data_IF_367777929899
#
_entry.id   IF_367777929899
#
_cell.length_a   1.000
_cell.length_b   1.000
_cell.length_c   1.000
_cell.angle_alpha   90.00
_cell.angle_beta   90.00
_cell.angle_gamma   90.00
#
_symmetry.space_group_name_H-M   'P 1'
#
loop_
_entity.id
_entity.type
_entity.pdbx_description
1 polymer ?
#
# COMPACT_ATOMS: atom_id res chain seq x y z
N UNK A 1 29.11 -22.68 11.62
CA UNK A 1 27.71 -21.83 11.81
C UNK A 1 27.19 -21.79 10.54
N UNK A 2 26.36 -22.26 10.00
CA UNK A 2 25.19 -21.72 8.64
C UNK A 2 24.14 -21.03 9.21
N UNK A 3 24.86 -19.55 8.49
CA UNK A 3 23.89 -18.44 8.55
C UNK A 3 22.48 -18.68 8.10
N UNK A 4 21.47 -18.75 8.54
CA UNK A 4 20.14 -18.94 8.34
C UNK A 4 20.26 -17.40 7.31
N UNK A 5 19.91 -17.48 6.19
CA UNK A 5 19.75 -16.60 4.92
C UNK A 5 18.32 -16.46 4.96
N UNK A 6 18.11 -16.05 5.73
CA UNK A 6 16.72 -15.15 5.67
C UNK A 6 15.71 -14.54 4.29
N UNK A 7 15.06 -15.87 3.84
CA UNK A 7 14.51 -15.36 2.61
C UNK A 7 13.35 -14.06 2.34
N UNK A 8 14.34 -13.52 1.60
CA UNK A 8 13.68 -12.17 1.37
C UNK A 8 12.64 -11.99 0.43
N UNK A 9 11.22 -12.20 0.48
CA UNK A 9 10.23 -12.16 -0.63
C UNK A 9 9.63 -11.14 -1.03
N UNK A 10 10.50 -9.93 -1.19
CA UNK A 10 10.11 -8.45 -1.44
C UNK A 10 10.61 -7.84 -2.28
N UNK A 11 10.80 -8.20 -3.32
CA UNK A 11 12.05 -7.22 -4.34
C UNK A 11 11.65 -5.88 -4.89
N UNK A 12 10.03 -6.12 -4.53
CA UNK A 12 9.40 -4.41 -5.03
C UNK A 12 9.87 -3.48 -3.90
N UNK A 13 9.88 -3.62 -2.91
CA UNK A 13 10.10 -2.90 -1.76
C UNK A 13 12.09 -2.33 -1.50
N UNK A 14 12.86 -3.33 -2.07
CA UNK A 14 14.16 -3.27 -1.97
C UNK A 14 14.71 -2.50 -3.05
N UNK A 15 13.89 -2.19 -4.33
CA UNK A 15 14.41 -1.02 -5.36
C UNK A 15 13.64 -0.08 -4.78
N UNK A 16 14.61 1.06 -5.50
CA UNK A 16 14.29 2.72 -5.00
C UNK A 16 13.06 3.05 -5.89
N UNK A 17 13.06 2.10 -7.43
CA UNK A 17 11.46 2.48 -7.98
C UNK A 17 10.56 1.98 -7.39
N UNK A 18 10.48 0.83 -6.67
CA UNK A 18 9.69 0.16 -6.20
C UNK A 18 9.03 1.24 -4.97
N UNK A 19 9.85 1.58 -4.33
CA UNK A 19 9.41 2.42 -3.16
C UNK A 19 9.07 4.02 -3.00
N UNK A 20 9.71 4.63 -4.76
CA UNK A 20 8.74 5.60 -5.01
C UNK A 20 7.40 5.06 -5.63
N UNK A 21 7.26 4.05 -6.36
CA UNK A 21 5.87 3.28 -6.85
C UNK A 21 4.77 3.26 -5.56
N UNK A 22 5.33 2.89 -4.57
CA UNK A 22 4.42 2.71 -3.81
C UNK A 22 4.12 4.21 -2.69
N UNK A 23 5.08 4.91 -2.44
CA UNK A 23 4.94 6.24 -2.12
C UNK A 23 4.08 7.02 -3.18
N UNK A 24 4.13 6.63 -4.52
CA UNK A 24 3.12 7.57 -4.50
C UNK A 24 1.71 7.00 -4.90
N UNK A 25 1.96 5.73 -5.03
CA UNK A 25 0.48 5.49 -5.18
C UNK A 25 -0.42 5.59 -3.59
N UNK A 26 0.10 5.69 -2.63
CA UNK A 26 -0.41 6.31 -0.96
C UNK A 26 -0.35 7.90 -1.21
N UNK A 27 0.32 8.81 -1.76
CA UNK A 27 -0.06 9.79 -2.06
C UNK A 27 -1.26 10.06 -3.39
N UNK A 28 -1.31 8.92 -4.49
CA UNK A 28 -2.41 9.47 -5.10
C UNK A 28 -3.75 8.65 -4.95
N UNK A 29 -4.03 8.17 -3.52
CA UNK A 29 -4.88 7.28 -2.95
C UNK A 29 -5.58 8.20 -2.15
N UNK A 30 -4.65 8.84 -1.42
CA UNK A 30 -5.30 10.32 -0.51
C UNK A 30 -6.15 11.15 -1.75
N UNK A 31 -5.02 11.92 -2.18
CA UNK A 31 -5.59 12.92 -3.12
C UNK A 31 -6.96 12.89 -3.82
N UNK A 32 -6.60 11.22 -3.77
CA UNK A 32 -8.32 11.38 -5.22
C UNK A 32 -9.70 12.01 -4.69
N UNK A 33 -9.40 12.35 -3.80
CA UNK A 33 -10.95 13.31 -3.14
C UNK A 33 -11.19 14.38 -3.61
N UNK A 34 -9.76 15.20 -3.69
CA UNK A 34 -10.29 16.55 -4.45
C UNK A 34 -10.35 16.60 -5.96
N UNK A 35 -10.25 15.05 -6.67
CA UNK A 35 -10.65 15.34 -8.00
C UNK A 35 -12.06 14.29 -8.19
N UNK A 36 -12.31 13.40 -7.27
CA UNK A 36 -13.26 12.35 -7.77
C UNK A 36 -14.44 12.92 -6.29
N UNK A 37 -15.38 13.69 -6.17
CA UNK A 37 -16.66 14.24 -5.53
C UNK A 37 -17.23 12.75 -5.45
N UNK A 38 -17.36 12.46 -6.36
CA UNK A 38 -18.65 11.32 -5.96
C UNK A 38 -18.61 10.22 -5.45
N UNK A 39 -18.78 9.79 -4.62
CA UNK A 39 -18.61 8.06 -3.90
C UNK A 39 -18.37 7.51 -4.78
N UNK A 40 -18.93 6.85 -5.57
CA UNK A 40 -19.44 5.57 -6.61
C UNK A 40 -18.15 5.44 -7.48
N UNK A 41 -17.88 6.81 -8.06
CA UNK A 41 -16.58 6.86 -9.16
C UNK A 41 -15.22 7.16 -8.26
N UNK A 42 -15.70 7.18 -6.93
CA UNK A 42 -14.22 7.58 -6.11
C UNK A 42 -13.91 5.75 -5.69
N UNK A 43 -14.85 5.61 -5.34
CA UNK A 43 -14.67 3.82 -4.91
C UNK A 43 -14.01 3.09 -6.00
N UNK A 44 -14.87 3.17 -8.03
CA UNK A 44 -14.24 2.86 -8.99
C UNK A 44 -12.53 3.33 -8.93
N UNK A 45 -12.96 4.46 -8.84
CA UNK A 45 -10.65 4.75 -9.02
C UNK A 45 -10.03 4.29 -7.95
N UNK A 46 -10.43 4.28 -6.72
CA UNK A 46 -10.01 3.34 -5.83
C UNK A 46 -9.93 2.10 -6.11
N UNK A 47 -10.39 1.21 -6.76
CA UNK A 47 -10.65 -0.06 -7.08
C UNK A 47 -9.32 -0.06 -8.19
N UNK A 48 -9.47 0.78 -9.21
CA UNK A 48 -8.67 0.72 -10.50
C UNK A 48 -7.27 1.36 -10.34
N UNK A 49 -6.98 1.81 -8.90
CA UNK A 49 -5.50 2.39 -8.66
C UNK A 49 -5.17 0.83 -7.61
N UNK A 50 -5.77 0.08 -7.13
CA UNK A 50 -5.65 -0.60 -6.31
C UNK A 50 -5.14 -1.71 -7.42
N UNK A 51 -6.07 -2.18 -8.35
CA UNK A 51 -5.85 -3.26 -9.01
C UNK A 51 -4.39 -3.01 -10.08
N UNK A 52 -4.35 -1.35 -10.80
CA UNK A 52 -3.14 -1.36 -11.38
C UNK A 52 -1.79 -1.27 -10.48
N UNK A 53 -1.84 -1.46 -9.13
CA UNK A 53 -0.47 -1.75 -8.36
C UNK A 53 -0.36 -2.56 -8.07
N UNK A 54 -1.32 -3.57 -7.77
CA UNK A 54 -1.14 -5.21 -7.78
C UNK A 54 -0.87 -5.40 -8.56
N UNK A 55 -1.11 -5.16 -10.02
CA UNK A 55 -0.87 -5.52 -11.75
C UNK A 55 0.67 -5.34 -11.80
N UNK A 56 1.05 -4.13 -11.20
CA UNK A 56 2.46 -3.60 -11.35
C UNK A 56 3.05 -4.43 -10.51
N UNK A 57 2.83 -4.50 -9.14
CA UNK A 57 3.67 -5.60 -8.31
C UNK A 57 3.88 -7.13 -9.29
N UNK A 58 2.87 -7.71 -10.10
CA UNK A 58 2.80 -8.64 -10.60
C UNK A 58 3.70 -8.74 -11.75
N UNK A 59 3.45 -7.65 -12.59
CA UNK A 59 4.56 -7.45 -13.13
C UNK A 59 5.68 -7.63 -12.91
N UNK A 60 6.13 -6.54 -11.90
CA UNK A 60 7.72 -6.64 -11.63
C UNK A 60 7.94 -8.12 -10.94
N UNK A 61 6.94 -8.64 -10.55
CA UNK A 61 7.43 -9.96 -9.93
C UNK A 61 7.54 -10.99 -11.35
N UNK A 62 6.98 -10.92 -12.32
CA UNK A 62 7.48 -11.69 -13.64
C UNK A 62 8.44 -11.66 -14.15
N UNK A 63 9.45 -10.63 -13.93
CA UNK A 63 10.49 -10.04 -14.66
C UNK A 63 11.29 -10.59 -13.42
N UNK A 64 11.14 -10.75 -12.55
CA UNK A 64 12.24 -11.49 -11.50
C UNK A 64 12.00 -12.71 -11.22
N UNK A 65 13.68 -13.13 -12.15
CA UNK A 65 13.22 -14.95 -12.22
C UNK A 65 14.21 -15.20 -11.28
N UNK A 66 13.86 -14.53 -10.19
CA UNK A 66 14.93 -15.49 -8.90
C UNK A 66 14.65 -16.80 -8.35
N UNK A 67 15.15 -17.69 -8.55
CA UNK A 67 14.92 -19.34 -8.20
C UNK A 67 14.10 -19.36 -6.71
N UNK A 68 14.34 -18.49 -5.98
CA UNK A 68 14.79 -18.64 -4.80
C UNK A 68 13.03 -17.91 -4.21
N UNK A 69 12.46 -16.93 -5.39
CA UNK A 69 11.08 -15.74 -5.29
C UNK A 69 10.14 -17.21 -5.57
N UNK A 70 9.96 -18.13 -5.30
CA UNK A 70 9.05 -19.25 -5.78
C UNK A 70 7.66 -18.97 -4.70
N UNK A 71 6.56 -18.54 -5.59
CA UNK A 71 5.40 -18.77 -4.55
C UNK A 71 4.93 -19.72 -4.29
N UNK A 72 5.33 -21.09 -4.71
CA UNK A 72 4.81 -22.64 -4.33
C UNK A 72 5.48 -23.06 -3.01
N UNK A 73 6.33 -22.30 -2.49
CA UNK A 73 7.37 -22.32 -1.01
C UNK A 73 6.34 -21.17 -0.14
N UNK A 74 5.85 -20.60 -0.28
CA UNK A 74 4.84 -19.75 0.57
C UNK A 74 3.58 -20.55 0.22
N UNK A 75 3.41 -21.19 -0.38
CA UNK A 75 2.34 -22.36 -0.40
C UNK A 75 2.53 -23.50 0.60
N UNK A 76 3.22 -23.95 0.38
CA UNK A 76 4.35 -24.84 0.99
C UNK A 76 4.05 -25.00 2.68
N UNK A 77 4.51 -23.86 3.07
CA UNK A 77 4.42 -23.22 4.69
C UNK A 77 2.85 -22.80 5.13
N UNK A 78 1.89 -22.81 4.38
CA UNK A 78 0.63 -22.28 5.03
C UNK A 78 0.04 -23.65 5.02
N UNK A 79 -0.20 -24.44 6.61
CA UNK A 79 -0.86 -25.50 6.35
C UNK A 79 -2.69 -24.68 7.48
N UNK A 80 -3.58 -23.84 6.61
CA UNK A 80 -4.55 -24.03 7.04
C UNK A 80 -5.76 -24.70 6.48
N UNK A 81 -6.49 -24.48 7.48
CA UNK A 81 -7.90 -25.03 7.34
C UNK A 81 -8.85 -24.27 6.39
N UNK A 82 -9.73 -24.68 5.45
CA UNK A 82 -10.60 -23.76 4.81
C UNK A 82 -11.51 -22.45 6.03
N UNK A 83 -11.74 -22.94 7.04
CA UNK A 83 -12.31 -22.30 8.21
C UNK A 83 -11.35 -20.78 8.39
N UNK A 84 -10.25 -21.23 9.00
CA UNK A 84 -9.10 -20.57 9.02
C UNK A 84 -8.79 -19.68 7.64
N UNK A 85 -8.63 -20.32 6.61
CA UNK A 85 -8.02 -19.39 5.52
C UNK A 85 -9.73 -17.91 5.11
N UNK A 86 -10.69 -18.70 5.78
CA UNK A 86 -11.66 -17.29 5.15
C UNK A 86 -11.58 -16.37 6.86
N UNK A 87 -11.58 -17.10 7.97
CA UNK A 87 -11.31 -16.32 9.00
C UNK A 87 -10.03 -15.42 8.64
N UNK A 88 -8.98 -15.57 8.15
CA UNK A 88 -7.96 -15.01 8.02
C UNK A 88 -8.24 -13.84 6.71
N UNK A 89 -8.87 -13.85 5.69
CA UNK A 89 -9.04 -13.43 4.39
C UNK A 89 -10.28 -11.77 5.30
N UNK A 90 -11.64 -12.74 6.26
CA UNK A 90 -12.36 -11.92 6.57
C UNK A 90 -11.39 -10.63 7.59
N UNK A 91 -10.39 -11.51 8.74
CA UNK A 91 -9.96 -10.72 9.58
C UNK A 91 -9.38 -9.53 8.90
N UNK A 92 -8.28 -9.91 7.99
CA UNK A 92 -7.80 -8.86 7.00
C UNK A 92 -8.71 -7.73 6.13
N UNK A 93 -9.52 -8.11 5.57
CA UNK A 93 -10.73 -7.26 5.41
C UNK A 93 -10.88 -6.37 6.65
N UNK A 94 -11.06 -6.83 7.82
CA UNK A 94 -11.65 -6.01 8.43
C UNK A 94 -10.95 -5.35 9.35
N UNK A 95 -9.83 -5.39 9.81
CA UNK A 95 -8.58 -4.51 9.63
C UNK A 95 -8.29 -3.58 8.92
N UNK A 96 -8.78 -3.96 7.35
CA UNK A 96 -8.37 -2.80 6.34
C UNK A 96 -9.17 -1.71 6.46
N UNK A 97 -10.39 -2.69 6.74
CA UNK A 97 -11.34 -1.19 7.10
C UNK A 97 -11.77 -0.45 8.60
N UNK A 98 -11.05 -1.41 9.13
CA UNK A 98 -10.93 -0.38 10.85
C UNK A 98 -10.10 0.41 10.45
N UNK A 99 -8.62 0.22 9.88
CA UNK A 99 -7.96 1.37 10.02
C UNK A 99 -7.69 2.09 8.71
N UNK A 100 -8.79 1.93 7.98
CA UNK A 100 -9.53 3.01 6.96
C UNK A 100 -10.19 4.06 7.77
N UNK A 101 -11.03 3.86 8.65
CA UNK A 101 -11.99 4.52 9.05
C UNK A 101 -11.28 5.49 10.12
N UNK A 102 -10.19 4.75 10.98
CA UNK A 102 -9.02 5.62 11.69
C UNK A 102 -8.28 6.65 11.39
N UNK A 103 -7.76 6.24 10.38
CA UNK A 103 -7.09 7.02 9.01
C UNK A 103 -7.87 8.25 8.55
N UNK A 104 -9.27 7.64 8.32
CA UNK A 104 -10.13 9.08 7.46
C UNK A 104 -10.75 10.31 8.55
N UNK A 105 -10.78 9.55 9.84
CA UNK A 105 -10.81 10.87 11.26
C UNK A 105 -9.33 12.09 11.26
N UNK A 106 -8.23 11.48 10.92
CA UNK A 106 -6.68 12.10 11.35
C UNK A 106 -6.58 12.59 9.71
N UNK A 107 -7.24 12.42 8.78
CA UNK A 107 -7.07 13.30 7.02
C UNK A 107 -8.25 14.14 7.22
N UNK A 108 -9.65 14.02 7.60
CA UNK A 108 -10.36 14.96 8.27
C UNK A 108 -10.09 16.37 8.93
N UNK A 109 -9.77 16.32 9.76
CA UNK A 109 -8.96 16.99 10.55
C UNK A 109 -7.88 17.53 10.12
N UNK A 110 -7.14 17.27 9.31
CA UNK A 110 -6.16 17.85 8.44
C UNK A 110 -6.73 18.63 7.41
N UNK A 111 -7.11 18.14 6.74
CA UNK A 111 -7.73 18.70 5.71
C UNK A 111 -8.63 19.46 5.94
N UNK A 112 -9.13 19.83 7.09
CA UNK A 112 -9.86 21.09 7.41
C UNK A 112 -9.04 21.72 8.02
N UNK A 113 -8.39 21.57 8.63
CA UNK A 113 -7.04 22.34 8.78
C UNK A 113 -6.27 23.12 7.55
N UNK A 114 -5.54 22.23 6.87
CA UNK A 114 -5.16 22.93 5.34
C UNK A 114 -6.00 23.93 4.82
N UNK A 115 -7.33 23.42 4.73
CA UNK A 115 -8.69 24.72 3.67
C UNK A 115 -8.70 25.95 5.11
N UNK A 116 -8.65 25.77 5.89
CA UNK A 116 -8.76 26.77 6.77
C UNK A 116 -8.07 27.85 6.81
N UNK A 117 -6.48 27.55 5.94
CA UNK A 117 -5.41 28.16 5.54
C UNK A 117 -5.52 28.35 4.19
N UNK A 118 -6.22 28.21 3.77
CA UNK A 118 -6.24 28.94 2.29
C UNK A 118 -5.66 27.63 1.13
N UNK A 119 -5.63 26.40 1.74
CA UNK A 119 -4.96 25.44 0.67
C UNK A 119 -6.41 24.48 -0.25
N UNK A 120 -6.21 25.39 -1.34
CA UNK A 120 -7.22 24.68 -2.53
C UNK A 120 -7.72 23.04 -2.56
N UNK A 121 -6.68 22.51 -2.80
CA UNK A 121 -6.85 21.03 -2.40
C UNK A 121 -5.89 20.40 -1.51
N UNK A 122 -6.14 20.45 -0.27
CA UNK A 122 -6.22 19.75 0.98
C UNK A 122 -5.88 18.24 0.69
N UNK A 123 -6.29 17.19 0.21
CA UNK A 123 -6.65 16.16 0.61
C UNK A 123 -5.11 15.46 -0.63
N UNK A 124 -5.20 16.31 -1.21
CA UNK A 124 -3.87 16.35 -2.33
C UNK A 124 -2.70 16.53 -1.36
N UNK A 125 -2.24 17.61 -0.62
CA UNK A 125 -1.51 18.09 0.20
C UNK A 125 -0.90 17.21 1.16
N UNK A 126 -2.30 16.78 1.92
CA UNK A 126 -1.82 15.27 2.56
C UNK A 126 -0.98 14.09 1.99
N UNK A 127 -1.79 13.64 0.93
CA UNK A 127 -1.20 12.96 0.09
C UNK A 127 -0.45 13.08 -0.40
N UNK A 128 0.06 14.01 -0.66
CA UNK A 128 1.72 14.65 -0.92
C UNK A 128 2.89 14.16 0.27
N UNK A 129 2.03 14.79 1.59
CA UNK A 129 2.87 14.60 2.49
C UNK A 129 2.76 13.24 3.29
N UNK A 130 2.12 12.31 3.12
CA UNK A 130 1.81 10.92 3.54
C UNK A 130 3.02 10.17 2.21
N UNK A 131 2.85 10.03 1.35
CA UNK A 131 3.52 9.73 -0.14
C UNK A 131 5.37 10.47 0.48
N UNK A 132 5.64 11.27 0.65
CA UNK A 132 6.80 11.65 1.30
C UNK A 132 7.83 11.10 2.31
N UNK A 133 6.44 11.09 3.43
CA UNK A 133 6.73 10.09 4.69
C UNK A 133 6.92 8.41 4.38
N UNK A 134 6.16 8.25 3.38
CA UNK A 134 6.45 6.58 3.22
C UNK A 134 7.44 6.39 2.41
N UNK A 135 7.87 7.18 1.37
CA UNK A 135 9.18 7.06 0.85
C UNK A 135 10.25 7.44 1.76
N UNK A 136 10.19 8.15 2.37
CA UNK A 136 12.07 8.76 3.20
C UNK A 136 11.95 7.21 4.47
N UNK A 137 10.42 6.46 4.90
CA UNK A 137 10.26 5.75 5.61
C UNK A 137 10.99 4.56 5.07
N UNK A 138 10.54 3.81 4.03
CA UNK A 138 11.13 2.89 3.01
C UNK A 138 12.68 3.21 2.47
N UNK A 139 13.38 4.24 2.57
CA UNK A 139 14.54 4.34 1.82
C UNK A 139 15.50 4.51 3.62
N UNK A 140 15.08 5.00 4.46
CA UNK A 140 15.27 4.73 5.69
C UNK A 140 15.51 3.50 6.43
N UNK A 141 14.76 2.34 5.55
CA UNK A 141 14.88 0.79 6.40
C UNK A 141 15.85 0.13 5.23
N UNK A 142 15.47 0.66 4.07
CA UNK A 142 16.89 -0.17 3.24
C UNK A 142 18.36 0.79 2.85
N UNK A 143 18.48 1.13 4.50
CA UNK A 143 20.09 1.84 4.39
C UNK A 143 20.35 1.50 5.43
N UNK A 144 19.56 0.25 6.52
CA UNK A 144 20.10 -0.24 7.93
C UNK A 144 20.73 -1.91 7.19
#
# INVERSE_FOLDING_TARGET
MVGMTQTDYYSVDDTRAGRLAQAAFMGAWEGLQDYVPSRPRRLLARTALLAGGLGLVAALNMRDEDPNNDPAALLEEVDLTPAQTWAAFLGGVAALAASSKASGWCRDRIAGMLRRRGVARPYTAWGLAVGAVAFVAAEAQARR
#
